data_IF_668427363498
#
_entry.id   IF_668427363498
#
_cell.length_a   1.000
_cell.length_b   1.000
_cell.length_c   1.000
_cell.angle_alpha   90.00
_cell.angle_beta   90.00
_cell.angle_gamma   90.00
#
_symmetry.space_group_name_H-M   'P 1'
#
loop_
_entity.id
_entity.type
_entity.pdbx_description
1 polymer ?
#
# COMPACT_ATOMS: atom_id res chain seq x y z
N UNK A 1 4.93 -10.36 -39.57
CA UNK A 1 3.64 -10.35 -38.52
C UNK A 1 4.42 -9.29 -37.61
N UNK A 2 4.94 -8.13 -37.92
CA UNK A 2 5.49 -6.80 -37.28
C UNK A 2 5.22 -6.12 -37.96
N UNK A 3 4.92 -4.05 -37.15
CA UNK A 3 4.94 -2.94 -37.27
C UNK A 3 3.77 -2.94 -36.97
N UNK A 4 3.22 -2.45 -35.97
CA UNK A 4 2.09 -1.46 -35.36
C UNK A 4 2.57 -0.37 -34.19
N UNK A 5 3.51 -0.62 -33.70
CA UNK A 5 3.85 0.01 -32.45
C UNK A 5 4.46 1.92 -32.69
N UNK A 6 5.15 1.43 -34.02
CA UNK A 6 6.12 2.60 -34.40
C UNK A 6 4.48 3.78 -35.20
N UNK A 7 4.09 3.80 -35.49
CA UNK A 7 2.79 4.82 -35.97
C UNK A 7 2.08 5.78 -34.85
N UNK A 8 2.14 5.32 -33.79
CA UNK A 8 1.57 5.96 -32.38
C UNK A 8 2.45 6.81 -31.97
N UNK A 9 4.01 6.98 -31.57
CA UNK A 9 4.91 7.94 -31.22
C UNK A 9 4.93 8.80 -32.06
N UNK A 10 5.05 8.59 -33.83
CA UNK A 10 5.08 9.75 -34.38
C UNK A 10 3.78 10.57 -34.11
N UNK A 11 2.59 10.64 -33.75
CA UNK A 11 1.97 11.56 -33.47
C UNK A 11 1.87 12.78 -32.82
N UNK A 12 2.79 11.86 -31.08
CA UNK A 12 2.64 12.69 -30.15
C UNK A 12 3.83 14.50 -30.39
N UNK A 13 4.91 13.82 -31.41
CA UNK A 13 5.79 14.55 -32.43
C UNK A 13 5.39 16.29 -32.70
N UNK A 14 3.90 16.24 -33.12
CA UNK A 14 3.21 16.83 -33.74
C UNK A 14 2.23 17.88 -32.71
N UNK A 15 1.68 17.82 -31.63
CA UNK A 15 0.76 18.24 -30.87
C UNK A 15 1.50 18.98 -29.20
N UNK A 16 3.16 19.16 -29.65
CA UNK A 16 3.11 19.62 -28.37
C UNK A 16 3.58 21.03 -29.53
N UNK A 17 3.14 22.09 -30.12
CA UNK A 17 3.35 23.38 -30.39
C UNK A 17 3.27 24.26 -29.43
N UNK A 18 3.60 25.08 -28.60
CA UNK A 18 3.83 25.93 -27.56
C UNK A 18 3.34 26.94 -28.18
N UNK A 19 1.88 26.93 -27.47
CA UNK A 19 1.16 28.39 -27.29
C UNK A 19 1.23 29.68 -26.00
N UNK A 20 1.99 30.38 -26.86
CA UNK A 20 2.30 31.68 -25.78
C UNK A 20 1.10 32.54 -25.03
N UNK A 21 0.47 31.92 -24.18
CA UNK A 21 -0.28 32.78 -23.54
C UNK A 21 -0.15 33.72 -22.33
N UNK A 22 -0.26 35.08 -22.88
CA UNK A 22 0.08 36.19 -21.86
C UNK A 22 -0.56 35.97 -20.12
N UNK A 23 -0.23 36.35 -19.10
CA UNK A 23 -0.70 36.86 -18.00
C UNK A 23 -1.28 37.92 -17.59
N UNK A 24 -2.39 37.65 -16.76
CA UNK A 24 -3.40 38.34 -16.03
C UNK A 24 -3.25 37.95 -14.49
N UNK A 25 -2.59 38.78 -13.53
CA UNK A 25 -2.78 38.03 -12.46
C UNK A 25 -3.36 39.05 -11.29
N UNK A 26 -4.02 38.02 -10.72
CA UNK A 26 -4.72 38.80 -8.87
C UNK A 26 -3.80 37.68 -8.00
N UNK A 27 -3.73 38.64 -6.97
CA UNK A 27 -3.04 37.99 -5.88
C UNK A 27 -4.15 37.99 -4.91
N UNK A 28 -3.56 36.86 -4.17
CA UNK A 28 -4.49 36.80 -2.90
C UNK A 28 -3.39 35.51 -2.23
N UNK A 29 -2.97 35.88 -1.22
CA UNK A 29 -1.74 35.44 -0.33
C UNK A 29 -2.70 34.81 1.02
N UNK A 30 -2.21 33.93 1.60
CA UNK A 30 -1.83 33.02 2.64
C UNK A 30 -0.88 31.94 3.20
N UNK A 31 -0.18 32.73 4.03
CA UNK A 31 1.26 32.04 4.77
C UNK A 31 0.72 31.31 6.13
N UNK A 32 1.47 30.37 6.37
CA UNK A 32 1.30 29.17 7.53
C UNK A 32 1.92 29.97 9.03
N UNK A 33 1.18 30.15 10.35
CA UNK A 33 1.87 29.80 11.58
C UNK A 33 2.00 28.71 12.11
N UNK A 34 3.36 28.95 12.64
CA UNK A 34 4.65 28.06 12.93
C UNK A 34 3.62 27.52 14.86
N UNK A 35 4.34 26.30 14.72
CA UNK A 35 4.79 26.00 16.26
C UNK A 35 4.53 27.17 17.57
N UNK A 36 4.12 26.60 19.09
CA UNK A 36 5.00 27.15 20.12
C UNK A 36 4.66 26.00 21.32
N UNK A 37 6.55 25.44 21.78
CA UNK A 37 5.75 24.88 23.16
C UNK A 37 5.93 25.59 24.45
N UNK A 38 5.76 25.13 24.88
CA UNK A 38 5.58 25.30 26.42
C UNK A 38 6.16 23.85 27.27
N UNK A 39 7.21 24.58 27.92
CA UNK A 39 7.88 23.80 29.11
C UNK A 39 7.56 24.68 30.38
N UNK A 40 7.31 23.86 31.75
CA UNK A 40 7.61 23.93 33.13
C UNK A 40 6.56 23.37 33.99
N UNK A 41 6.91 22.13 34.86
CA UNK A 41 7.68 22.53 35.90
C UNK A 41 6.61 22.63 36.87
N UNK A 42 6.24 21.48 38.19
CA UNK A 42 6.70 20.41 38.63
C UNK A 42 6.57 20.17 40.23
N UNK A 43 6.76 19.10 40.55
CA UNK A 43 6.80 18.33 42.44
C UNK A 43 5.62 17.42 42.75
N UNK A 44 6.33 16.12 43.56
CA UNK A 44 6.62 15.71 44.53
C UNK A 44 5.17 15.22 44.99
N UNK A 45 5.37 14.11 45.31
CA UNK A 45 5.17 13.22 46.23
C UNK A 45 5.13 11.26 46.22
N UNK A 46 6.50 11.62 46.96
CA UNK A 46 6.66 9.41 47.32
C UNK A 46 6.50 9.26 48.64
N UNK A 47 5.45 8.38 48.65
CA UNK A 47 4.95 7.65 49.92
C UNK A 47 4.95 6.48 49.34
N UNK A 48 5.77 5.48 50.20
CA UNK A 48 5.53 4.13 50.37
C UNK A 48 4.58 3.54 50.58
N UNK A 49 3.71 2.22 50.40
CA UNK A 49 3.07 1.33 51.11
C UNK A 49 3.53 -0.28 50.97
N UNK A 50 4.21 -0.65 51.61
CA UNK A 50 4.06 -2.47 51.34
C UNK A 50 2.51 -3.05 51.17
N UNK A 51 3.05 -4.45 51.28
CA UNK A 51 2.23 -5.64 50.74
C UNK A 51 0.70 -5.66 51.54
N UNK A 52 0.08 -6.12 50.21
CA UNK A 52 -0.93 -6.78 50.53
C UNK A 52 -1.22 -8.12 49.56
N UNK A 53 -1.30 -9.24 50.04
CA UNK A 53 -2.03 -10.59 49.19
C UNK A 53 -2.91 -10.60 49.35
N UNK A 54 -3.88 -10.80 48.39
CA UNK A 54 -5.57 -11.03 48.67
C UNK A 54 -5.78 -11.89 48.08
N UNK A 55 -6.17 -12.91 48.40
CA UNK A 55 -6.60 -14.28 47.96
C UNK A 55 -8.11 -14.01 47.86
N UNK A 56 -8.43 -13.68 46.29
CA UNK A 56 -10.35 -13.94 46.51
C UNK A 56 -10.49 -15.77 45.48
N UNK A 57 -10.61 -16.54 46.49
CA UNK A 57 -11.15 -17.20 46.36
C UNK A 57 -12.75 -16.86 46.08
N UNK A 58 -12.81 -16.96 44.82
CA UNK A 58 -14.41 -17.17 44.38
C UNK A 58 -14.82 -18.09 43.76
N UNK A 59 -15.69 -18.97 43.58
CA UNK A 59 -16.09 -20.36 42.69
C UNK A 59 -17.06 -19.69 42.02
N UNK A 60 -16.48 -19.94 40.99
CA UNK A 60 -18.26 -19.54 40.12
C UNK A 60 -17.64 -20.65 38.82
N UNK A 61 -18.66 -21.44 38.80
CA UNK A 61 -19.07 -22.58 38.40
C UNK A 61 -18.54 -22.07 36.76
N UNK A 62 -18.00 -22.17 35.48
CA UNK A 62 -17.57 -22.18 34.21
C UNK A 62 -18.48 -23.46 33.76
N UNK A 63 -19.64 -23.52 33.10
CA UNK A 63 -19.70 -24.14 32.44
C UNK A 63 -18.81 -24.10 31.11
N UNK A 64 -17.77 -25.03 30.36
CA UNK A 64 -16.57 -25.09 29.31
C UNK A 64 -17.71 -25.25 28.32
N UNK A 65 -17.96 -24.46 27.77
CA UNK A 65 -18.25 -24.42 25.84
C UNK A 65 -16.88 -24.71 25.43
N UNK A 66 -16.27 -25.98 25.65
CA UNK A 66 -15.07 -26.18 24.23
C UNK A 66 -15.11 -25.78 22.89
N UNK A 67 -14.66 -24.06 23.05
CA UNK A 67 -13.98 -23.72 21.85
C UNK A 67 -12.92 -24.46 21.26
N UNK A 68 -13.24 -24.95 20.35
CA UNK A 68 -11.71 -25.76 19.72
C UNK A 68 -10.72 -25.32 19.74
N UNK A 69 -10.03 -25.32 21.06
CA UNK A 69 -8.20 -25.14 20.90
C UNK A 69 -8.01 -26.25 21.49
N UNK A 70 -7.96 -27.07 20.19
CA UNK A 70 -7.19 -28.74 20.70
C UNK A 70 -5.94 -28.05 20.98
N UNK A 71 -5.46 -28.56 22.33
CA UNK A 71 -4.09 -27.94 22.95
C UNK A 71 -3.44 -30.00 22.52
N UNK A 72 -2.85 -29.56 20.76
CA UNK A 72 -2.35 -30.77 20.18
C UNK A 72 -1.05 -30.95 20.99
N UNK A 73 -0.75 -32.18 21.75
CA UNK A 73 0.32 -32.38 22.72
C UNK A 73 1.47 -33.22 21.33
N UNK A 74 2.39 -31.76 21.14
CA UNK A 74 3.52 -32.25 20.53
C UNK A 74 4.25 -31.36 20.10
N UNK A 75 5.06 -30.73 19.66
CA UNK A 75 5.54 -29.43 19.34
C UNK A 75 5.86 -29.47 18.30
N UNK A 76 4.55 -29.74 17.15
CA UNK A 76 4.92 -29.55 15.63
C UNK A 76 5.49 -28.06 15.57
N UNK A 77 6.07 -27.90 15.05
CA UNK A 77 7.16 -26.37 14.73
C UNK A 77 6.04 -26.08 13.96
N UNK A 78 5.41 -24.65 14.97
CA UNK A 78 4.18 -23.38 14.39
C UNK A 78 4.96 -23.17 13.06
N UNK A 79 4.29 -23.48 11.78
CA UNK A 79 4.35 -23.27 10.35
C UNK A 79 2.67 -22.71 9.95
N UNK A 80 3.21 -21.89 8.98
CA UNK A 80 2.27 -21.21 7.92
C UNK A 80 2.10 -21.86 7.51
N UNK A 81 0.58 -22.53 7.55
CA UNK A 81 -0.63 -23.50 6.91
C UNK A 81 -0.40 -22.85 5.46
N UNK A 82 -0.39 -23.46 3.76
CA UNK A 82 -1.38 -22.58 2.44
C UNK A 82 -2.62 -22.41 3.23
N UNK A 83 -3.21 -21.07 2.44
CA UNK A 83 -4.85 -21.26 2.42
C UNK A 83 -5.56 -21.94 2.48
N UNK A 84 -5.11 -22.96 1.23
CA UNK A 84 -5.60 -24.30 1.00
C UNK A 84 -5.61 -25.34 1.99
N UNK A 85 -4.90 -25.42 2.98
CA UNK A 85 -4.99 -26.43 3.92
C UNK A 85 -5.67 -25.76 5.30
N UNK A 86 -6.40 -24.87 5.26
CA UNK A 86 -7.04 -24.05 6.25
C UNK A 86 -8.16 -24.60 6.80
N UNK A 87 -8.76 -25.22 7.43
CA UNK A 87 -9.83 -26.02 7.76
C UNK A 87 -10.54 -24.87 8.11
N UNK A 88 -11.82 -25.34 7.89
CA UNK A 88 -13.46 -24.61 7.81
C UNK A 88 -13.54 -24.80 9.68
N UNK A 89 -13.60 -23.54 10.95
CA UNK A 89 -14.09 -23.15 11.71
C UNK A 89 -15.69 -22.56 12.16
N UNK A 90 -16.22 -23.28 12.74
CA UNK A 90 -17.68 -23.14 13.32
C UNK A 90 -17.40 -22.11 14.22
N UNK A 91 -17.72 -20.69 13.80
CA UNK A 91 -18.47 -19.97 14.59
C UNK A 91 -19.61 -20.01 14.85
N UNK A 92 -19.54 -20.74 16.50
CA UNK A 92 -21.27 -20.68 16.57
C UNK A 92 -21.59 -19.17 17.37
N UNK A 93 -20.57 -18.28 18.07
CA UNK A 93 -21.66 -17.27 18.61
C UNK A 93 -20.73 -15.70 18.65
N UNK A 94 -20.89 -15.00 19.06
CA UNK A 94 -20.08 -13.38 19.21
C UNK A 94 -18.64 -13.56 20.20
N UNK A 95 -19.42 -14.41 20.94
CA UNK A 95 -18.04 -14.84 22.14
C UNK A 95 -16.80 -15.02 21.51
N UNK A 96 -16.85 -16.28 20.33
CA UNK A 96 -15.88 -16.30 19.60
C UNK A 96 -14.97 -15.29 19.43
N UNK A 97 -15.46 -14.70 18.60
CA UNK A 97 -14.29 -12.98 18.00
C UNK A 97 -14.10 -12.54 19.01
N UNK A 98 -14.62 -12.39 20.42
CA UNK A 98 -14.55 -11.57 21.34
C UNK A 98 -12.71 -12.85 22.01
N UNK A 99 -13.30 -13.90 21.88
CA UNK A 99 -11.82 -15.24 22.26
C UNK A 99 -10.71 -14.93 21.49
N UNK A 100 -10.60 -14.18 20.39
CA UNK A 100 -9.89 -14.54 19.24
C UNK A 100 -9.64 -12.76 19.69
N UNK A 101 -9.77 -12.28 19.53
CA UNK A 101 -9.29 -10.60 19.89
C UNK A 101 -8.50 -10.70 21.49
N UNK A 102 -9.07 -11.70 22.12
CA UNK A 102 -7.93 -11.67 23.24
C UNK A 102 -6.35 -12.11 23.06
N UNK A 103 -7.13 -13.57 22.69
CA UNK A 103 -5.88 -13.99 21.78
C UNK A 103 -4.64 -13.10 21.43
N UNK A 104 -5.17 -12.80 20.19
CA UNK A 104 -4.07 -12.16 19.42
C UNK A 104 -3.64 -10.69 20.49
N UNK A 105 -4.65 -9.71 21.31
CA UNK A 105 -4.07 -8.96 22.45
C UNK A 105 -2.64 -9.50 23.07
N UNK A 106 -2.86 -10.78 23.32
CA UNK A 106 -1.83 -11.40 24.27
C UNK A 106 -0.54 -11.38 23.68
N UNK A 107 0.51 -10.07 23.94
CA UNK A 107 1.60 -10.43 23.66
C UNK A 107 2.79 -11.51 24.46
N UNK A 108 2.20 -11.80 25.55
CA UNK A 108 2.83 -12.93 26.36
C UNK A 108 3.14 -14.40 25.70
N UNK A 109 2.03 -14.66 24.90
CA UNK A 109 1.57 -15.73 24.63
C UNK A 109 1.78 -15.42 22.49
N UNK A 110 2.72 -15.89 22.10
CA UNK A 110 3.39 -15.50 20.88
C UNK A 110 2.10 -17.03 19.83
N UNK A 111 2.54 -17.86 20.71
CA UNK A 111 1.63 -19.27 20.09
C UNK A 111 0.23 -19.13 20.08
N UNK A 112 -0.62 -18.34 20.95
CA UNK A 112 -1.96 -17.92 20.88
C UNK A 112 -2.44 -17.03 20.09
N UNK A 113 -1.54 -16.20 19.79
CA UNK A 113 -1.79 -14.88 18.75
C UNK A 113 -1.55 -15.42 17.04
N UNK A 114 -0.62 -16.38 17.12
CA UNK A 114 -0.30 -16.97 15.88
C UNK A 114 -1.60 -17.81 15.61
N UNK A 115 -2.21 -18.81 16.42
CA UNK A 115 -3.10 -19.84 16.13
C UNK A 115 -4.71 -18.80 16.14
N UNK A 116 -4.67 -17.86 16.48
CA UNK A 116 -5.76 -16.67 16.88
C UNK A 116 -5.61 -15.94 15.36
N UNK A 117 -4.54 -15.81 14.41
CA UNK A 117 -4.35 -15.59 13.30
C UNK A 117 -4.71 -16.66 12.48
N UNK A 118 -4.35 -17.76 12.51
CA UNK A 118 -4.67 -18.71 11.88
C UNK A 118 -6.22 -18.93 11.50
N UNK A 119 -7.37 -19.05 12.62
CA UNK A 119 -8.20 -18.84 12.71
C UNK A 119 -8.79 -17.91 12.14
N UNK A 120 -8.59 -16.26 11.92
CA UNK A 120 -8.79 -15.43 10.93
C UNK A 120 -8.90 -15.22 9.68
N UNK A 121 -7.25 -16.32 9.16
CA UNK A 121 -7.27 -16.49 7.83
C UNK A 121 -8.42 -17.59 7.69
N UNK A 122 -8.72 -18.62 8.10
CA UNK A 122 -9.86 -19.30 8.25
C UNK A 122 -10.81 -18.72 7.54
N UNK A 123 -11.42 -17.79 8.99
CA UNK A 123 -12.45 -17.12 8.52
C UNK A 123 -12.52 -16.67 7.06
N UNK A 124 -11.65 -15.71 7.06
CA UNK A 124 -11.79 -15.29 5.65
C UNK A 124 -11.93 -16.14 4.14
N UNK A 125 -11.28 -17.56 4.21
CA UNK A 125 -11.46 -18.37 3.30
C UNK A 125 -12.89 -18.78 3.12
N UNK A 126 -13.61 -19.20 4.23
CA UNK A 126 -15.27 -19.61 4.22
C UNK A 126 -16.40 -18.65 4.59
N UNK A 127 -16.17 -17.61 4.81
CA UNK A 127 -16.65 -16.16 4.92
C UNK A 127 -16.07 -15.31 4.54
N UNK A 128 -15.57 -14.97 3.16
CA UNK A 128 -14.95 -13.95 2.65
C UNK A 128 -15.29 -12.49 2.53
N UNK A 129 -16.86 -12.52 3.10
CA UNK A 129 -17.96 -11.25 2.80
C UNK A 129 -17.46 -10.78 4.28
N UNK A 130 -16.58 -11.33 5.11
CA UNK A 130 -16.65 -10.77 6.38
C UNK A 130 -15.29 -9.95 6.14
N UNK A 131 -14.44 -9.80 5.30
CA UNK A 131 -13.30 -9.54 5.14
C UNK A 131 -13.57 -7.64 5.34
N UNK A 132 -13.78 -7.04 5.63
CA UNK A 132 -14.18 -5.79 5.97
C UNK A 132 -14.29 -5.25 7.25
N UNK A 133 -15.47 -6.43 8.12
CA UNK A 133 -15.46 -6.54 9.51
C UNK A 133 -14.28 -7.23 10.21
N UNK A 134 -13.90 -7.82 9.66
CA UNK A 134 -12.79 -8.35 10.48
C UNK A 134 -11.38 -7.65 10.47
N UNK A 135 -10.92 -6.85 9.36
CA UNK A 135 -9.82 -5.45 9.59
C UNK A 135 -10.39 -4.48 10.61
N UNK A 136 -12.07 -3.87 10.98
CA UNK A 136 -12.31 -3.11 11.43
C UNK A 136 -12.64 -3.23 12.93
N UNK A 137 -12.31 -4.75 13.33
CA UNK A 137 -12.41 -5.47 14.80
C UNK A 137 -10.73 -5.67 14.98
N UNK A 138 -10.33 -5.81 14.09
CA UNK A 138 -8.98 -6.72 14.77
C UNK A 138 -7.52 -5.51 14.10
N UNK A 139 -8.08 -5.02 13.15
CA UNK A 139 -6.64 -4.18 12.04
C UNK A 139 -5.91 -3.45 13.10
N UNK A 140 -6.15 -3.01 14.16
CA UNK A 140 -4.89 -2.45 15.00
C UNK A 140 -4.11 -3.41 15.81
N UNK A 141 -4.53 -4.71 16.00
CA UNK A 141 -3.71 -5.60 16.72
C UNK A 141 -2.90 -6.42 15.42
N UNK A 142 -3.74 -6.46 14.16
CA UNK A 142 -2.75 -7.04 12.92
C UNK A 142 -1.69 -6.15 12.76
N UNK A 143 -2.19 -4.36 12.68
CA UNK A 143 -0.71 -3.94 12.52
C UNK A 143 0.38 -3.85 13.46
N UNK A 144 -0.08 -4.06 14.92
CA UNK A 144 1.10 -4.49 16.09
C UNK A 144 1.39 -5.25 15.89
N UNK A 145 0.94 -6.49 15.21
CA UNK A 145 1.79 -8.08 15.34
C UNK A 145 3.26 -7.39 13.91
N UNK A 146 2.44 -7.33 12.98
CA UNK A 146 2.88 -6.77 11.62
C UNK A 146 4.28 -6.76 12.23
N UNK A 147 4.21 -5.11 13.14
CA UNK A 147 5.32 -4.36 13.51
C UNK A 147 6.28 -5.09 14.01
N UNK A 148 5.85 -6.15 14.92
CA UNK A 148 7.10 -6.70 16.07
C UNK A 148 8.11 -7.49 15.04
N UNK A 149 8.74 -8.07 16.21
CA UNK A 149 10.05 -8.71 15.45
C UNK A 149 10.06 -9.93 15.12
N UNK A 150 8.95 -10.70 15.61
CA UNK A 150 8.80 -11.99 15.52
C UNK A 150 8.81 -12.84 13.67
N UNK A 151 9.91 -13.20 13.07
CA UNK A 151 9.43 -13.36 11.88
C UNK A 151 8.16 -14.59 11.45
N UNK A 152 7.86 -15.19 12.42
CA UNK A 152 6.65 -16.23 12.09
C UNK A 152 5.21 -15.67 12.21
N UNK A 153 5.02 -14.83 12.81
CA UNK A 153 4.16 -13.46 13.23
C UNK A 153 3.83 -12.13 11.67
N UNK A 154 5.41 -11.64 11.61
CA UNK A 154 5.53 -11.24 10.50
C UNK A 154 4.68 -12.03 9.29
N UNK A 155 4.83 -13.45 8.96
CA UNK A 155 4.87 -14.06 7.78
C UNK A 155 3.41 -14.42 7.82
N UNK A 156 2.80 -14.45 9.51
CA UNK A 156 1.77 -14.86 9.45
C UNK A 156 0.57 -14.08 8.61
N UNK A 157 0.99 -12.97 9.53
CA UNK A 157 0.11 -11.29 8.65
C UNK A 157 -0.03 -11.06 7.65
N UNK A 158 1.44 -11.36 6.43
CA UNK A 158 1.75 -11.48 4.98
C UNK A 158 0.88 -12.25 4.49
N UNK A 159 0.90 -13.44 4.86
CA UNK A 159 -0.15 -14.53 4.20
C UNK A 159 -1.68 -13.99 4.46
N UNK A 160 -2.24 -13.39 5.49
CA UNK A 160 -3.60 -13.18 5.64
C UNK A 160 -3.55 -11.74 4.22
N UNK A 161 -2.58 -10.78 4.35
CA UNK A 161 -2.52 -9.56 3.53
C UNK A 161 -2.58 -10.08 1.91
N UNK A 162 -2.06 -11.21 1.88
CA UNK A 162 -2.15 -11.62 0.11
C UNK A 162 -3.32 -12.23 0.07
N UNK A 163 -3.79 -12.97 0.94
CA UNK A 163 -5.33 -13.34 1.35
C UNK A 163 -6.21 -12.48 0.68
N UNK A 164 -6.38 -11.41 1.46
CA UNK A 164 -7.42 -10.17 1.81
C UNK A 164 -7.02 -9.37 0.28
N UNK A 165 -6.00 -9.51 -0.41
CA UNK A 165 -6.13 -8.59 -1.73
C UNK A 165 -6.54 -9.56 -2.69
N UNK A 166 -5.93 -10.59 -2.79
CA UNK A 166 -6.83 -11.42 -3.30
C UNK A 166 -8.52 -11.43 -3.75
N UNK A 167 -8.70 -11.53 -2.45
CA UNK A 167 -10.24 -11.28 -2.04
C UNK A 167 -10.77 -10.17 -2.80
N UNK A 168 -10.13 -9.17 -3.02
CA UNK A 168 -10.38 -7.90 -3.71
C UNK A 168 -10.78 -7.89 -4.82
N UNK A 169 -11.26 -8.59 -5.54
CA UNK A 169 -11.46 -9.07 -6.78
C UNK A 169 -13.38 -9.67 -6.93
N UNK A 170 -13.65 -10.18 -5.78
CA UNK A 170 -14.55 -10.16 -5.79
C UNK A 170 -15.21 -9.95 -4.19
N UNK A 171 -14.74 -8.87 -3.69
CA UNK A 171 -15.24 -8.28 -2.63
C UNK A 171 -14.98 -6.79 -2.57
N UNK A 172 -15.31 -5.52 -2.09
CA UNK A 172 -14.80 -4.57 -2.69
C UNK A 172 -14.35 -4.47 -0.64
N UNK A 173 -13.19 -3.97 -1.07
CA UNK A 173 -12.52 -3.73 0.42
C UNK A 173 -12.52 -1.92 0.60
N UNK A 174 -12.72 -1.99 1.94
CA UNK A 174 -12.48 -0.79 2.45
C UNK A 174 -11.02 -0.29 2.03
N UNK A 175 -10.78 1.46 1.67
CA UNK A 175 -9.90 2.18 1.26
C UNK A 175 -9.19 1.96 2.74
N UNK A 176 -9.55 2.09 3.61
CA UNK A 176 -8.33 2.56 4.79
C UNK A 176 -7.35 1.06 4.61
N UNK A 177 -8.28 0.13 4.44
CA UNK A 177 -7.01 -1.33 4.61
C UNK A 177 -6.38 -0.84 3.35
N UNK A 178 -5.98 -0.87 2.35
CA UNK A 178 -5.39 -0.52 1.44
C UNK A 178 -4.17 0.79 1.84
N UNK A 179 -4.89 1.64 1.97
CA UNK A 179 -4.06 2.76 2.81
C UNK A 179 -2.92 3.02 3.97
N UNK A 180 -3.71 1.64 5.04
CA UNK A 180 -2.65 1.03 6.08
C UNK A 180 -1.91 0.43 5.72
N UNK A 181 -1.96 -0.99 5.38
CA UNK A 181 -1.18 -1.83 4.35
C UNK A 181 -0.05 -1.62 3.62
N UNK A 182 -0.64 -1.36 2.84
CA UNK A 182 0.26 -0.63 1.60
C UNK A 182 1.37 0.28 2.36
N UNK A 183 0.99 1.32 3.07
CA UNK A 183 2.27 2.00 3.82
C UNK A 183 3.62 0.92 4.44
N UNK A 184 2.49 -0.11 5.42
CA UNK A 184 3.37 -0.72 6.70
C UNK A 184 4.31 -1.70 5.42
N UNK A 185 3.85 -2.26 4.44
CA UNK A 185 4.48 -3.07 3.50
C UNK A 185 5.92 -2.51 3.52
N UNK A 186 5.86 -1.45 2.53
CA UNK A 186 6.89 -0.33 2.42
C UNK A 186 7.76 -0.12 3.12
N UNK A 187 7.34 0.65 4.54
CA UNK A 187 7.66 0.75 5.75
C UNK A 187 9.20 -0.63 6.19
N UNK A 188 8.06 -1.53 6.32
CA UNK A 188 8.98 -3.04 6.73
C UNK A 188 9.82 -3.34 5.63
N UNK A 189 9.66 -3.15 3.97
CA UNK A 189 10.54 -3.36 3.47
C UNK A 189 12.49 -2.54 3.73
N UNK A 190 11.56 -1.38 3.68
CA UNK A 190 12.93 -0.49 4.23
C UNK A 190 13.70 -0.60 5.19
N UNK A 191 13.14 -1.11 6.50
CA UNK A 191 13.57 -1.09 7.78
C UNK A 191 15.05 -1.96 7.92
N UNK A 192 14.64 -2.97 7.20
CA UNK A 192 16.02 -4.30 6.70
C UNK A 192 16.50 -4.92 7.74
N UNK A 193 15.23 -5.19 8.66
CA UNK A 193 15.31 -5.79 9.96
C UNK A 193 15.68 -7.44 9.57
N UNK A 194 14.49 -7.94 8.19
CA UNK A 194 14.65 -9.37 8.03
C UNK A 194 14.87 -9.45 6.68
N UNK A 195 15.67 -9.20 6.29
CA UNK A 195 16.04 -9.79 5.09
C UNK A 195 15.01 -11.53 4.09
N UNK A 196 14.96 -12.10 4.82
CA UNK A 196 14.17 -13.10 4.36
C UNK A 196 12.53 -12.96 4.26
N UNK A 197 12.36 -11.67 4.65
CA UNK A 197 11.21 -11.48 4.64
C UNK A 197 10.57 -10.66 3.16
N UNK A 198 11.80 -10.09 2.74
CA UNK A 198 11.56 -9.67 1.24
C UNK A 198 10.96 -9.72 0.34
N UNK A 199 11.04 -11.27 -0.30
CA UNK A 199 10.55 -11.68 -1.22
C UNK A 199 8.82 -12.10 -0.77
N UNK A 200 8.87 -12.35 0.59
CA UNK A 200 7.05 -12.64 1.36
C UNK A 200 6.67 -10.90 0.57
N UNK A 201 7.23 -10.23 1.51
CA UNK A 201 6.21 -8.74 1.35
C UNK A 201 6.43 -8.36 -0.28
N UNK A 202 7.28 -8.71 -1.19
CA UNK A 202 7.32 -8.24 -2.65
C UNK A 202 5.93 -8.98 -3.14
N UNK A 203 5.97 -10.30 -2.87
CA UNK A 203 4.99 -11.29 -3.20
C UNK A 203 3.15 -10.47 -2.92
N UNK A 204 3.30 -10.06 -1.46
CA UNK A 204 1.88 -9.50 -0.77
C UNK A 204 2.04 -8.26 -2.08
N UNK A 205 2.82 -7.66 -2.27
CA UNK A 205 2.70 -6.21 -3.27
C UNK A 205 2.25 -6.45 -4.38
N UNK A 206 2.66 -7.55 -4.79
CA UNK A 206 2.05 -8.22 -6.48
C UNK A 206 0.79 -8.86 -5.68
N UNK A 207 0.38 -9.50 -5.07
CA UNK A 207 -1.25 -9.33 -4.93
C UNK A 207 -1.89 -8.45 -4.93
N UNK A 208 -1.38 -7.43 -4.10
CA UNK A 208 -1.94 -5.74 -4.25
C UNK A 208 -1.98 -5.46 -5.55
N UNK A 209 -1.11 -5.48 -6.72
CA UNK A 209 -1.52 -4.65 -7.57
C UNK A 209 -1.81 -5.64 -8.68
N UNK A 210 -1.98 -7.19 -8.57
CA UNK A 210 -3.08 -7.86 -9.75
C UNK A 210 -4.31 -8.13 -9.07
N UNK A 211 -5.08 -7.01 -8.24
CA UNK A 211 -6.13 -7.35 -7.35
C UNK A 211 -6.57 -6.33 -7.20
N UNK A 212 -6.23 -5.47 -6.71
CA UNK A 212 -6.61 -4.02 -5.91
C UNK A 212 -6.57 -2.68 -7.30
N UNK A 213 -6.74 -3.48 -8.58
CA UNK A 213 -6.09 -2.21 -9.81
C UNK A 213 -7.16 -1.52 -9.99
N UNK A 214 -8.41 -1.44 -9.68
CA UNK A 214 -9.96 -0.99 -10.00
C UNK A 214 -10.32 -0.08 -8.85
N UNK A 215 -9.27 0.82 -7.70
CA UNK A 215 -9.38 0.93 -6.69
C UNK A 215 -8.61 2.23 -6.72
N UNK A 216 -8.97 3.57 -7.08
CA UNK A 216 -8.78 4.71 -6.98
C UNK A 216 -7.32 5.22 -5.63
N UNK A 217 -8.05 4.67 -4.51
CA UNK A 217 -6.95 4.65 -3.16
C UNK A 217 -6.12 3.92 -3.54
N UNK A 218 -5.67 3.07 -4.38
CA UNK A 218 -4.48 2.20 -4.31
C UNK A 218 -3.84 3.13 -4.98
N UNK A 219 -3.94 3.76 -6.52
CA UNK A 219 -3.31 4.60 -6.36
C UNK A 219 -2.50 6.07 -5.90
N UNK A 220 -3.74 6.58 -4.72
CA UNK A 220 -3.21 7.92 -4.08
C UNK A 220 -2.33 7.03 -3.03
N UNK A 221 -2.43 5.79 -2.57
CA UNK A 221 -1.24 5.38 -1.41
C UNK A 221 -0.31 5.55 -2.39
N UNK A 222 -0.01 4.31 -3.43
CA UNK A 222 1.09 4.21 -3.94
C UNK A 222 2.06 5.84 -4.23
N UNK A 223 1.45 6.56 -4.86
CA UNK A 223 2.10 8.31 -5.11
C UNK A 223 2.33 8.99 -3.87
N UNK A 224 1.78 8.40 -2.23
CA UNK A 224 2.06 9.24 -1.35
C UNK A 224 3.20 8.26 -0.62
N UNK A 225 3.60 7.14 -1.09
CA UNK A 225 5.18 6.58 -0.75
C UNK A 225 6.29 7.53 -0.15
N UNK A 226 7.00 7.78 0.61
CA UNK A 226 8.26 8.70 0.69
C UNK A 226 9.39 7.99 -0.64
N UNK A 227 9.78 8.64 -1.35
CA UNK A 227 11.10 7.94 -2.16
C UNK A 227 12.39 6.98 -1.32
N UNK A 228 12.19 7.51 -0.15
CA UNK A 228 12.93 6.52 0.39
C UNK A 228 12.69 5.45 0.56
N UNK A 229 11.58 4.58 0.71
CA UNK A 229 10.88 3.95 1.15
C UNK A 229 10.84 3.01 0.20
N UNK A 230 11.22 3.68 -1.45
CA UNK A 230 11.35 3.14 -2.88
C UNK A 230 12.68 2.18 -3.04
N UNK A 231 13.75 2.24 -2.38
CA UNK A 231 15.09 1.80 -2.77
C UNK A 231 15.11 -0.08 -3.07
N UNK A 232 13.60 -1.07 -2.73
CA UNK A 232 13.53 -2.26 -2.91
C UNK A 232 12.33 -2.83 -4.07
N UNK A 233 11.43 -1.79 -4.26
CA UNK A 233 10.53 -1.79 -4.83
C UNK A 233 10.45 -0.59 -5.70
N UNK A 234 10.65 -0.40 -7.08
CA UNK A 234 10.07 0.77 -8.13
C UNK A 234 8.25 0.64 -8.11
N UNK A 235 7.81 2.14 -7.35
CA UNK A 235 6.62 2.07 -7.72
C UNK A 235 6.01 2.47 -8.72
N UNK A 236 7.06 3.18 -9.70
CA UNK A 236 6.74 3.53 -11.23
C UNK A 236 6.08 1.96 -11.88
N UNK A 237 7.08 0.96 -11.26
CA UNK A 237 6.66 -0.53 -12.36
C UNK A 237 5.08 -1.12 -11.45
N UNK A 238 4.99 -0.48 -10.91
CA UNK A 238 3.48 -0.93 -10.10
C UNK A 238 2.37 -0.25 -10.73
N UNK A 239 2.74 1.25 -10.60
CA UNK A 239 1.53 2.16 -11.11
C UNK A 239 1.57 1.39 -12.60
N UNK A 240 2.80 1.56 -13.56
CA UNK A 240 2.51 1.04 -15.26
C UNK A 240 1.93 -0.31 -14.77
N UNK A 241 2.20 -1.19 -14.05
CA UNK A 241 1.17 -2.39 -14.12
C UNK A 241 -0.24 -2.16 -14.15
N UNK A 242 -0.58 -1.70 -13.17
CA UNK A 242 -1.73 -0.97 -12.61
C UNK A 242 -2.43 -0.55 -13.93
N UNK A 243 -2.15 0.67 -14.71
CA UNK A 243 -2.27 1.39 -15.75
C UNK A 243 -2.59 0.01 -16.59
N UNK A 244 -1.76 -0.87 -16.92
CA UNK A 244 -2.08 -1.72 -17.83
C UNK A 244 -3.16 -2.89 -17.59
N UNK A 245 -3.55 -3.21 -17.11
CA UNK A 245 -4.13 -4.27 -16.10
C UNK A 245 -5.48 -4.18 -16.86
N UNK A 246 -6.34 -3.33 -17.00
CA UNK A 246 -7.41 -2.81 -17.87
C UNK A 246 -6.98 -1.54 -18.33
N UNK A 247 -7.75 -1.75 -20.14
CA UNK A 247 -8.00 -0.53 -20.92
C UNK A 247 -8.68 0.53 -20.26
N UNK A 248 -10.10 0.54 -19.09
CA UNK A 248 -10.82 1.10 -18.67
C UNK A 248 -9.83 1.60 -17.37
N UNK A 249 -9.37 1.06 -16.63
CA UNK A 249 -9.09 1.34 -14.93
C UNK A 249 -8.54 2.58 -14.93
N UNK A 250 -8.28 3.65 -16.29
CA UNK A 250 -7.91 4.55 -16.11
C UNK A 250 -8.68 5.45 -16.02
N UNK A 251 -10.30 5.48 -16.41
CA UNK A 251 -11.50 5.87 -16.35
C UNK A 251 -12.22 5.94 -14.79
N UNK A 252 -11.45 4.68 -13.51
CA UNK A 252 -11.91 4.50 -12.49
C UNK A 252 -11.34 5.81 -11.30
N UNK A 253 -10.26 6.65 -12.17
CA UNK A 253 -9.48 7.62 -11.26
C UNK A 253 -10.06 8.75 -11.09
N UNK A 254 -10.23 9.37 -9.71
CA UNK A 254 -10.73 10.54 -9.59
C UNK A 254 -9.59 11.58 -10.27
N UNK A 255 -10.40 12.71 -10.27
CA UNK A 255 -9.48 14.35 -10.69
C UNK A 255 -8.60 14.27 -9.65
N UNK A 256 -8.56 13.84 -8.55
CA UNK A 256 -7.72 14.65 -7.75
C UNK A 256 -6.93 13.98 -7.51
N UNK A 257 -7.14 12.34 -8.17
CA UNK A 257 -5.76 11.41 -8.05
C UNK A 257 -4.90 11.55 -9.34
N UNK A 258 -5.68 12.21 -10.24
CA UNK A 258 -4.82 12.39 -11.69
C UNK A 258 -3.59 13.57 -11.40
N UNK A 259 -4.33 14.21 -10.41
CA UNK A 259 -3.74 15.29 -10.03
C UNK A 259 -2.29 15.53 -9.01
N UNK A 260 -2.42 14.45 -8.36
CA UNK A 260 -1.89 13.75 -7.49
C UNK A 260 -0.86 13.00 -7.91
N UNK A 261 -0.83 12.24 -9.08
CA UNK A 261 -0.59 11.41 -9.97
C UNK A 261 0.43 12.18 -10.53
N UNK A 262 0.23 12.81 -11.53
CA UNK A 262 0.67 14.01 -12.36
C UNK A 262 1.93 15.02 -11.45
N UNK A 263 1.72 15.54 -10.22
CA UNK A 263 2.64 15.66 -8.91
C UNK A 263 3.94 14.88 -8.59
N UNK A 264 3.09 13.75 -8.13
CA UNK A 264 4.13 12.87 -7.89
C UNK A 264 5.61 12.76 -9.00
N UNK A 265 5.07 12.60 -10.33
CA UNK A 265 5.72 12.29 -11.73
C UNK A 265 6.47 13.48 -12.25
N UNK A 266 6.15 14.87 -11.55
CA UNK A 266 7.18 16.02 -12.26
C UNK A 266 7.77 15.84 -10.91
N UNK A 267 7.64 15.37 -9.37
CA UNK A 267 8.70 16.04 -8.38
C UNK A 267 9.94 14.83 -8.61
N UNK A 268 9.28 13.48 -9.08
CA UNK A 268 10.42 12.41 -9.54
C UNK A 268 11.26 13.27 -10.95
N UNK A 269 10.79 13.18 -11.61
CA UNK A 269 11.47 14.02 -13.04
C UNK A 269 12.63 15.03 -12.40
N UNK A 270 11.85 15.71 -11.84
CA UNK A 270 12.98 17.09 -11.20
C UNK A 270 14.05 16.55 -10.40
N UNK A 271 14.17 15.31 -9.95
CA UNK A 271 15.23 14.88 -9.45
C UNK A 271 16.26 14.31 -10.09
N UNK A 272 16.86 15.72 -10.81
CA UNK A 272 18.01 15.88 -11.66
C UNK A 272 18.92 14.90 -11.71
N UNK A 273 19.14 14.55 -10.54
CA UNK A 273 20.57 13.35 -9.98
C UNK A 273 20.46 12.24 -10.70
N UNK A 274 19.38 11.54 -10.10
CA UNK A 274 18.84 9.89 -10.23
C UNK A 274 18.67 9.66 -11.31
N UNK A 275 19.01 9.31 -12.41
CA UNK A 275 18.48 8.86 -13.65
C UNK A 275 17.90 7.42 -13.75
N UNK A 276 17.76 6.68 -12.35
CA UNK A 276 16.93 5.71 -12.77
C UNK A 276 15.53 6.05 -12.20
N UNK A 277 15.07 7.05 -11.52
CA UNK A 277 14.04 7.59 -11.33
C UNK A 277 12.95 8.12 -12.46
N UNK A 278 13.77 8.93 -13.18
CA UNK A 278 13.86 10.38 -14.45
C UNK A 278 13.06 9.68 -15.43
N UNK A 279 13.80 8.19 -16.23
CA UNK A 279 13.15 7.19 -17.16
C UNK A 279 12.56 6.57 -16.38
N UNK A 280 11.52 5.63 -15.38
CA UNK A 280 10.42 5.46 -15.33
C UNK A 280 9.14 6.37 -15.49
N UNK A 281 9.50 7.55 -14.73
CA UNK A 281 8.50 8.71 -14.61
C UNK A 281 7.82 9.03 -16.13
N UNK A 282 8.88 9.44 -16.69
CA UNK A 282 8.70 9.87 -18.15
C UNK A 282 8.26 8.53 -19.00
N UNK A 283 8.61 7.29 -19.26
CA UNK A 283 7.35 6.58 -19.25
C UNK A 283 6.08 6.34 -18.63
N UNK A 284 6.59 6.77 -18.02
CA UNK A 284 4.57 6.74 -17.36
C UNK A 284 3.60 7.38 -17.57
N UNK A 285 4.16 8.52 -17.88
CA UNK A 285 3.88 9.81 -18.68
C UNK A 285 3.53 9.69 -20.08
N UNK A 286 3.97 9.44 -21.03
CA UNK A 286 3.92 8.53 -22.25
C UNK A 286 2.87 7.58 -22.38
N UNK A 287 2.81 6.62 -21.15
CA UNK A 287 1.25 5.85 -20.91
C UNK A 287 0.30 6.21 -20.51
N UNK A 288 0.22 7.38 -19.96
CA UNK A 288 -0.89 7.96 -19.47
C UNK A 288 -1.09 8.60 -20.74
N UNK A 289 -0.79 9.06 -21.74
CA UNK A 289 -0.94 9.65 -23.40
C UNK A 289 -1.83 9.49 -23.95
N UNK A 290 -1.02 7.90 -24.04
CA UNK A 290 -1.62 6.77 -25.25
C UNK A 290 -2.95 6.72 -24.57
N UNK A 291 -3.03 6.78 -23.49
CA UNK A 291 -4.59 6.24 -22.65
C UNK A 291 -5.52 7.63 -22.20
N UNK A 292 -5.23 8.46 -22.50
CA UNK A 292 -6.44 9.78 -21.95
C UNK A 292 -6.39 10.81 -23.10
N UNK A 293 -5.42 10.69 -23.97
CA UNK A 293 -5.13 11.34 -25.31
C UNK A 293 -3.73 12.87 -24.98
N UNK A 294 -3.55 13.43 -25.89
CA UNK A 294 -2.43 14.69 -25.38
C UNK A 294 -3.18 15.54 -25.19
N UNK A 295 -4.14 16.14 -25.15
CA UNK A 295 -5.38 16.99 -25.43
C UNK A 295 -5.99 16.89 -23.69
N UNK A 296 -6.24 15.94 -23.24
CA UNK A 296 -6.50 15.55 -22.27
C UNK A 296 -4.86 15.58 -20.62
N UNK A 297 -4.03 15.03 -21.50
CA UNK A 297 -2.91 15.41 -20.90
C UNK A 297 -2.01 16.58 -20.81
N UNK A 298 -2.40 17.40 -21.41
CA UNK A 298 -2.14 19.19 -21.55
C UNK A 298 -3.11 19.72 -20.54
N UNK A 299 -4.57 19.17 -20.59
CA UNK A 299 -4.96 20.03 -19.14
C UNK A 299 -4.76 20.25 -18.12
N UNK A 300 -4.37 18.46 -17.73
CA UNK A 300 -4.57 17.98 -16.53
C UNK A 300 -2.77 18.58 -15.72
N UNK A 301 -1.79 18.81 -16.89
CA UNK A 301 -0.51 18.90 -16.33
C UNK A 301 -0.61 20.65 -16.12
N UNK A 302 -2.11 21.47 -17.24
CA UNK A 302 -1.90 22.92 -16.59
C UNK A 302 -2.37 23.10 -15.46
N UNK A 303 -3.65 21.51 -14.99
CA UNK A 303 -4.84 22.31 -13.79
C UNK A 303 -3.74 21.75 -12.69
N UNK A 304 -2.61 20.59 -12.98
CA UNK A 304 -1.72 20.27 -11.69
C UNK A 304 -0.45 21.16 -11.13
N UNK A 305 0.27 21.99 -12.43
CA UNK A 305 1.74 21.91 -12.23
C UNK A 305 2.11 23.70 -12.11
N UNK A 306 2.70 24.47 -12.15
CA UNK A 306 3.09 25.38 -12.17
C UNK A 306 4.02 25.44 -13.75
N UNK A 307 4.48 26.63 -14.35
CA UNK A 307 5.05 26.53 -15.84
C UNK A 307 6.54 26.10 -15.48
N UNK A 308 7.21 26.54 -14.57
CA UNK A 308 8.74 25.54 -14.85
C UNK A 308 8.81 23.58 -14.72
N UNK A 309 7.77 23.25 -13.68
CA UNK A 309 7.68 21.78 -13.77
C UNK A 309 6.74 21.27 -14.98
N UNK A 310 5.53 22.34 -15.16
CA UNK A 310 5.29 21.86 -17.06
C UNK A 310 6.59 21.51 -17.86
N UNK A 311 6.92 22.75 -18.42
CA UNK A 311 8.33 22.66 -19.32
C UNK A 311 9.53 21.65 -18.69
N UNK A 312 9.87 21.56 -17.68
CA UNK A 312 10.42 20.37 -17.13
C UNK A 312 9.77 18.97 -17.42
N UNK A 313 8.99 18.25 -17.42
CA UNK A 313 8.14 17.24 -17.98
C UNK A 313 7.71 17.23 -19.03
N UNK A 314 7.52 18.17 -20.24
CA UNK A 314 7.05 18.41 -21.92
C UNK A 314 8.87 17.92 -22.41
N UNK A 315 9.51 18.96 -21.83
CA UNK A 315 11.45 18.47 -22.08
C UNK A 315 11.76 17.33 -21.92
N UNK A 316 11.81 16.55 -20.78
CA UNK A 316 12.29 15.38 -20.35
C UNK A 316 11.21 14.13 -21.57
N UNK A 317 10.19 14.16 -21.57
CA UNK A 317 9.14 13.65 -22.69
C UNK A 317 9.61 13.80 -24.23
N UNK A 318 9.86 14.60 -24.48
CA UNK A 318 10.63 14.96 -26.29
C UNK A 318 11.92 14.23 -26.15
N UNK A 319 12.73 14.63 -24.88
CA UNK A 319 14.32 14.30 -25.31
C UNK A 319 14.10 12.61 -25.17
N UNK A 320 13.23 11.96 -24.09
CA UNK A 320 13.10 10.37 -24.28
C UNK A 320 12.68 10.08 -25.62
N UNK A 321 12.01 10.39 -26.08
CA UNK A 321 10.92 9.84 -27.80
C UNK A 321 12.00 10.08 -28.73
N UNK A 322 13.03 11.55 -28.65
CA UNK A 322 14.43 11.46 -29.57
C UNK A 322 14.90 10.06 -29.32
N UNK A 323 15.59 9.84 -28.01
CA UNK A 323 16.01 9.12 -28.22
C UNK A 323 16.33 7.29 -28.14
N UNK A 324 14.80 7.49 -28.39
CA UNK A 324 14.10 6.23 -28.57
C UNK A 324 14.05 6.35 -30.38
N UNK A 325 14.00 7.13 -30.78
CA UNK A 325 14.37 7.35 -32.68
C UNK A 325 15.54 7.04 -32.84
N UNK A 326 16.23 7.77 -32.37
CA UNK A 326 17.79 7.56 -33.10
C UNK A 326 18.71 6.23 -32.59
N UNK A 327 17.86 5.19 -31.72
CA UNK A 327 18.27 4.09 -31.12
C UNK A 327 17.60 3.16 -32.01
N UNK A 328 16.63 3.32 -32.65
CA UNK A 328 15.78 2.61 -34.06
C UNK A 328 16.76 2.97 -34.83
N UNK A 329 17.25 4.08 -35.38
CA UNK A 329 17.86 4.09 -36.61
C UNK A 329 18.99 3.30 -36.80
N UNK A 330 19.81 3.41 -35.60
CA UNK A 330 21.04 2.55 -35.21
C UNK A 330 21.09 1.15 -35.67
N UNK A 331 20.02 0.46 -35.02
CA UNK A 331 19.70 -0.61 -35.26
C UNK A 331 19.19 -1.02 -36.75
N UNK A 332 19.02 -0.40 -37.54
CA UNK A 332 18.49 -0.72 -39.00
C UNK A 332 19.83 -0.78 -39.66
N UNK A 333 20.86 -0.19 -39.61
CA UNK A 333 22.02 0.29 -39.94
C UNK A 333 23.29 -0.96 -39.62
#
# INVERSE_FOLDING_TARGET
MQVQDSQQLHRVQNGFQVTNCRLNAVRGSFQPSQALNTQQNSQINQQNLNNSQIQYSNSCSSQQTETSFQTSSQPKQAEVKSFEQLERIQLSNFNDLVVIKQELSNKQNWNRQFEALQIIRSILKYHPEEVNNIYEFYGDIIVSIFQSNRTLMIKSCLALLSETFNLARTYQLKDEIIQVFIKLLFQKLQNNCLKPLDEWIKYVIQCFAQNVFDYDSAYLTLIQIPAQQQSKIQIHDILEFLLEQKKNSINTLQGTTFIALIRFLSENIKMTTNKKLQSPSVKLCISLIEKIGEDSFVQLIQNSLNNEQMQNIVESIQTYIKSINTQATQQKK
#
